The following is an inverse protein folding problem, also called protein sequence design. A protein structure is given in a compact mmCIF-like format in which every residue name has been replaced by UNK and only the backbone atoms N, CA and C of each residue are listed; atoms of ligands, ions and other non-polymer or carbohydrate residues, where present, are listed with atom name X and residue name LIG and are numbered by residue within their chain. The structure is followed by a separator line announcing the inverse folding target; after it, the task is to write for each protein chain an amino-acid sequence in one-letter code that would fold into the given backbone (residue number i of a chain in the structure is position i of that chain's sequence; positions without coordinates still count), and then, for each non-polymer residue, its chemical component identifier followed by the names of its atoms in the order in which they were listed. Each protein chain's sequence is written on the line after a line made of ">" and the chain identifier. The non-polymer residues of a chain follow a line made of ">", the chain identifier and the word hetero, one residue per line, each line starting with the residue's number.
data_IF_345092888766
#
_entry.id   IF_345092888766
#
_cell.length_a   1.000
_cell.length_b   1.000
_cell.length_c   1.000
_cell.angle_alpha   90.00
_cell.angle_beta   90.00
_cell.angle_gamma   90.00
#
_symmetry.space_group_name_H-M   'P 1'
#
loop_
_entity.id
_entity.type
_entity.pdbx_description
1 polymer ?
#
# COMPACT_ATOMS: atom_id res chain seq x y z
N UNK A 1 24.73 18.21 -24.23
CA UNK A 1 23.50 17.92 -23.97
C UNK A 1 23.07 17.30 -23.18
N UNK A 2 22.67 17.96 -22.04
CA UNK A 2 21.76 17.26 -21.01
C UNK A 2 21.15 15.81 -21.26
N UNK A 3 21.45 15.03 -21.39
CA UNK A 3 20.53 13.83 -21.22
C UNK A 3 19.03 14.11 -20.78
N UNK A 4 18.21 14.08 -21.09
CA UNK A 4 16.77 14.33 -21.47
C UNK A 4 15.96 13.70 -21.46
N UNK A 5 16.64 11.92 -21.13
CA UNK A 5 15.92 10.90 -20.63
C UNK A 5 15.34 10.74 -18.73
N UNK A 6 13.90 10.31 -19.35
CA UNK A 6 13.75 10.33 -17.66
C UNK A 6 14.51 8.97 -17.35
N UNK A 7 14.54 8.71 -15.66
CA UNK A 7 14.89 7.89 -14.77
C UNK A 7 13.74 6.89 -14.62
N UNK A 8 12.97 6.63 -14.57
CA UNK A 8 12.11 6.25 -14.01
C UNK A 8 11.54 5.14 -15.08
N UNK A 9 10.82 4.12 -15.00
CA UNK A 9 9.89 3.27 -15.76
C UNK A 9 8.68 3.11 -14.44
N UNK A 10 7.47 3.26 -15.22
CA UNK A 10 6.11 2.74 -14.21
C UNK A 10 5.93 1.02 -14.79
N UNK A 11 6.19 0.20 -14.15
CA UNK A 11 5.29 -0.98 -14.02
C UNK A 11 3.92 -1.33 -13.32
N UNK A 12 3.55 -1.91 -14.40
CA UNK A 12 1.80 -2.26 -13.73
C UNK A 12 1.49 -3.87 -13.81
N UNK A 13 1.36 -4.56 -13.27
CA UNK A 13 1.35 -5.76 -13.67
C UNK A 13 -0.18 -6.28 -13.30
N UNK A 14 -1.06 -6.30 -14.12
CA UNK A 14 -2.64 -6.09 -14.27
C UNK A 14 -3.20 -7.88 -14.76
N UNK A 15 -4.20 -8.45 -14.30
CA UNK A 15 -5.00 -9.40 -14.04
C UNK A 15 -6.91 -9.38 -14.00
N UNK A 16 -7.55 -9.64 -15.11
CA UNK A 16 -9.15 -9.91 -14.89
C UNK A 16 -9.32 -8.31 -14.65
N UNK A 17 -8.71 -7.60 -15.05
CA UNK A 17 -9.49 -5.83 -14.66
C UNK A 17 -10.88 -5.46 -15.39
N UNK A 18 -11.23 -5.96 -16.44
CA UNK A 18 -12.36 -5.45 -17.33
C UNK A 18 -13.11 -6.52 -16.96
N UNK A 19 -13.74 -7.31 -15.92
CA UNK A 19 -15.11 -8.51 -15.85
C UNK A 19 -15.43 -7.73 -14.49
N UNK A 20 -14.49 -6.71 -14.05
CA UNK A 20 -15.26 -6.15 -12.88
C UNK A 20 -15.89 -4.39 -13.32
N UNK A 21 -15.93 -4.03 -15.10
CA UNK A 21 -15.97 -3.07 -15.22
C UNK A 21 -17.01 -2.86 -16.03
N UNK A 22 -17.99 -2.98 -15.04
CA UNK A 22 -19.17 -2.60 -15.65
C UNK A 22 -19.88 -1.20 -15.63
N UNK A 23 -19.35 0.31 -15.31
CA UNK A 23 -19.48 1.62 -15.47
C UNK A 23 -18.40 1.96 -16.21
N UNK A 24 -18.97 2.99 -16.12
CA UNK A 24 -18.21 4.18 -17.01
C UNK A 24 -16.48 5.09 -15.77
N UNK A 25 -16.99 4.93 -14.56
CA UNK A 25 -16.10 4.92 -13.84
C UNK A 25 -15.00 3.39 -13.34
N UNK A 26 -14.85 2.54 -14.26
CA UNK A 26 -13.81 1.71 -14.05
C UNK A 26 -12.59 2.30 -13.56
N UNK A 27 -12.07 1.49 -12.46
CA UNK A 27 -10.77 1.82 -12.23
C UNK A 27 -10.09 1.76 -12.89
N UNK A 28 -9.83 0.51 -13.75
CA UNK A 28 -8.61 0.52 -14.68
C UNK A 28 -8.56 1.82 -15.88
N UNK A 29 -9.90 1.98 -16.04
CA UNK A 29 -9.98 3.23 -17.28
C UNK A 29 -9.62 4.45 -16.70
N UNK A 30 -9.79 4.70 -15.64
CA UNK A 30 -9.33 5.66 -14.52
C UNK A 30 -7.85 5.80 -14.58
N UNK A 31 -7.06 4.82 -14.10
CA UNK A 31 -5.98 3.99 -13.87
C UNK A 31 -5.39 4.31 -15.24
N UNK A 32 -5.65 3.91 -16.35
CA UNK A 32 -4.82 4.14 -18.03
C UNK A 32 -4.86 5.42 -18.07
N UNK A 33 -6.06 6.21 -18.14
CA UNK A 33 -6.27 7.51 -18.27
C UNK A 33 -5.35 8.66 -17.34
N UNK A 34 -5.07 8.32 -16.11
CA UNK A 34 -4.09 8.87 -15.57
C UNK A 34 -2.34 8.65 -15.67
N UNK A 35 -2.20 7.39 -16.14
CA UNK A 35 -1.12 7.25 -16.85
C UNK A 35 -0.68 7.97 -18.08
N UNK A 36 -1.50 8.28 -18.96
CA UNK A 36 -1.40 9.01 -20.18
C UNK A 36 -1.16 10.40 -19.79
N UNK A 37 -1.22 11.25 -18.57
CA UNK A 37 -1.02 12.57 -17.76
C UNK A 37 0.81 12.50 -17.84
N UNK A 38 1.23 11.16 -17.33
CA UNK A 38 2.27 11.06 -16.62
C UNK A 38 3.38 10.41 -17.70
N UNK A 39 2.65 10.05 -18.95
CA UNK A 39 3.86 8.94 -19.79
C UNK A 39 4.46 9.61 -20.70
N UNK A 40 3.89 11.12 -20.80
CA UNK A 40 5.54 11.65 -21.08
C UNK A 40 6.60 12.47 -20.18
N UNK A 41 6.16 12.23 -19.08
CA UNK A 41 7.36 12.69 -17.87
C UNK A 41 8.39 10.83 -17.68
N UNK A 42 7.73 9.77 -17.71
CA UNK A 42 8.83 8.83 -17.53
C UNK A 42 9.48 8.16 -18.65
N UNK A 43 10.28 7.22 -18.92
CA UNK A 43 11.14 6.89 -19.57
C UNK A 43 9.94 5.68 -20.46
N UNK A 44 9.23 4.94 -19.95
CA UNK A 44 8.27 3.81 -20.24
C UNK A 44 7.21 3.61 -19.33
N UNK A 45 5.65 3.24 -19.83
CA UNK A 45 5.13 2.45 -18.84
C UNK A 45 5.08 0.80 -19.22
N UNK A 46 5.35 0.16 -18.46
CA UNK A 46 5.28 -1.47 -18.78
C UNK A 46 3.88 -1.89 -18.27
N UNK A 47 3.06 -2.39 -18.80
CA UNK A 47 1.83 -3.27 -18.37
C UNK A 47 2.10 -4.61 -18.50
N UNK A 48 2.33 -5.64 -17.38
CA UNK A 48 2.69 -6.62 -17.58
C UNK A 48 1.20 -7.94 -17.26
N UNK A 49 0.48 -8.93 -18.44
CA UNK A 49 -0.30 -9.36 -18.44
C UNK A 49 -0.18 -10.46 -17.57
N UNK A 50 -0.27 -11.13 -16.16
CA UNK A 50 -0.38 -11.90 -15.46
C UNK A 50 -1.95 -12.50 -16.27
N UNK A 51 -2.00 -13.41 -17.43
CA UNK A 51 -2.81 -14.61 -17.92
C UNK A 51 -4.36 -13.99 -17.69
N UNK A 52 -4.44 -12.52 -17.94
CA UNK A 52 -5.63 -12.39 -18.51
C UNK A 52 -7.02 -13.16 -19.02
N UNK A 53 -7.78 -13.53 -18.97
CA UNK A 53 -9.13 -14.33 -19.64
C UNK A 53 -9.99 -13.45 -20.08
N UNK A 54 -10.37 -11.88 -19.73
CA UNK A 54 -11.09 -10.89 -20.20
C UNK A 54 -10.60 -9.88 -21.18
N UNK A 55 -11.37 -8.87 -21.54
CA UNK A 55 -11.15 -8.16 -22.55
C UNK A 55 -10.05 -6.80 -22.15
N UNK A 56 -9.05 -7.66 -21.06
CA UNK A 56 -8.12 -5.91 -20.27
C UNK A 56 -7.36 -5.76 -20.92
N UNK A 57 -6.50 -6.83 -21.70
CA UNK A 57 -5.76 -6.55 -22.90
C UNK A 57 -5.85 -5.73 -24.02
N UNK A 58 -7.24 -6.11 -24.61
CA UNK A 58 -8.25 -5.50 -25.30
C UNK A 58 -8.25 -4.04 -25.21
N UNK A 59 -9.16 -3.94 -23.99
CA UNK A 59 -9.16 -2.35 -23.56
C UNK A 59 -7.93 -2.03 -23.49
N UNK A 60 -7.07 -1.96 -23.04
CA UNK A 60 -5.32 -1.29 -22.67
C UNK A 60 -4.80 -0.74 -24.39
N UNK A 61 -4.95 -1.94 -25.33
CA UNK A 61 -4.60 -1.40 -26.53
C UNK A 61 -5.30 -0.46 -27.22
N UNK A 62 -6.65 -0.18 -26.83
CA UNK A 62 -7.15 0.69 -27.25
C UNK A 62 -6.80 2.46 -26.94
N UNK A 63 -5.92 2.90 -25.71
CA UNK A 63 -5.32 3.94 -25.15
C UNK A 63 -4.00 3.98 -26.05
N UNK A 64 -3.80 5.77 -26.66
CA UNK A 64 -2.83 6.35 -26.93
C UNK A 64 -1.84 6.69 -25.71
N UNK A 65 -1.09 5.76 -25.07
CA UNK A 65 -0.22 6.26 -24.27
C UNK A 65 1.24 5.96 -25.30
N UNK A 66 2.05 7.18 -24.92
CA UNK A 66 3.53 7.26 -25.37
C UNK A 66 4.48 6.51 -24.51
N UNK A 67 5.28 5.89 -24.65
CA UNK A 67 6.04 4.93 -24.69
C UNK A 67 5.55 3.51 -23.50
N UNK A 68 4.38 2.86 -24.11
CA UNK A 68 3.65 2.02 -23.62
C UNK A 68 3.90 0.48 -24.12
N UNK A 69 4.61 -0.35 -23.10
CA UNK A 69 5.20 -1.89 -23.67
C UNK A 69 4.13 -2.44 -22.74
N UNK A 70 3.57 -3.81 -23.72
CA UNK A 70 2.68 -4.67 -22.94
C UNK A 70 3.10 -5.95 -22.91
N UNK A 71 3.69 -6.49 -22.08
CA UNK A 71 4.09 -7.70 -21.71
C UNK A 71 3.15 -8.71 -21.20
N UNK A 72 3.71 -10.04 -22.08
CA UNK A 72 2.66 -11.14 -21.56
C UNK A 72 3.62 -11.67 -20.32
N UNK A 73 3.14 -12.53 -19.12
CA UNK A 73 4.26 -13.64 -18.42
C UNK A 73 3.57 -14.95 -19.23
N UNK A 74 4.89 -15.87 -18.99
CA UNK A 74 5.24 -16.64 -19.17
C UNK A 74 4.57 -17.85 -18.78
N UNK A 75 3.82 -18.93 -19.32
CA UNK A 75 2.53 -19.76 -18.90
C UNK A 75 3.31 -20.73 -17.71
N UNK A 76 4.29 -20.53 -17.40
CA UNK A 76 5.09 -21.48 -15.96
C UNK A 76 5.27 -20.79 -14.89
N UNK A 77 4.65 -18.85 -15.32
CA UNK A 77 4.96 -18.20 -13.82
C UNK A 77 3.54 -17.53 -13.94
N UNK A 78 3.14 -17.17 -12.48
CA UNK A 78 1.71 -16.85 -11.87
C UNK A 78 1.49 -15.53 -11.03
N UNK A 79 0.96 -14.62 -10.94
CA UNK A 79 0.54 -14.00 -9.94
C UNK A 79 1.46 -12.75 -10.33
N UNK A 80 1.07 -11.71 -9.56
CA UNK A 80 1.61 -10.04 -9.08
C UNK A 80 2.94 -10.41 -9.06
N UNK A 81 3.28 -10.75 -8.47
CA UNK A 81 4.91 -11.10 -8.35
C UNK A 81 5.60 -10.98 -9.32
N UNK A 82 5.03 -12.12 -10.26
CA UNK A 82 6.31 -12.57 -11.58
C UNK A 82 5.58 -11.63 -12.71
N UNK A 83 4.29 -11.69 -12.50
CA UNK A 83 4.74 -9.62 -13.21
C UNK A 83 5.28 -8.88 -13.17
N UNK A 84 5.26 -8.64 -11.50
CA UNK A 84 6.41 -7.26 -11.09
C UNK A 84 7.54 -7.83 -12.07
N UNK A 85 8.17 -8.82 -11.50
CA UNK A 85 9.96 -9.26 -11.74
C UNK A 85 10.02 -9.19 -13.37
N UNK A 86 8.85 -9.64 -14.23
CA UNK A 86 9.26 -9.54 -15.45
C UNK A 86 9.44 -7.67 -16.27
N UNK A 87 8.00 -6.97 -15.29
CA UNK A 87 8.71 -5.37 -15.93
C UNK A 87 9.83 -5.30 -15.15
N UNK A 88 9.87 -5.10 -14.02
CA UNK A 88 11.39 -4.85 -13.15
C UNK A 88 12.83 -5.37 -14.08
N UNK A 89 12.47 -6.54 -15.11
CA UNK A 89 13.34 -7.07 -15.99
C UNK A 89 13.59 -6.54 -17.20
N UNK A 90 12.52 -6.29 -17.34
CA UNK A 90 12.31 -5.65 -18.66
C UNK A 90 12.80 -4.15 -18.79
N UNK A 91 12.58 -3.49 -17.71
CA UNK A 91 12.57 -1.89 -17.46
C UNK A 91 14.16 -1.74 -17.89
N UNK A 92 14.46 -0.80 -18.44
CA UNK A 92 16.05 -0.07 -18.69
C UNK A 92 16.40 0.86 -17.86
N UNK A 93 15.26 1.69 -17.07
CA UNK A 93 15.95 2.86 -16.25
C UNK A 93 16.30 2.91 -15.01
N UNK A 94 16.64 3.67 -13.90
CA UNK A 94 17.61 3.40 -12.86
C UNK A 94 16.46 2.96 -11.87
N UNK A 95 15.49 3.50 -11.88
CA UNK A 95 14.08 3.60 -10.76
C UNK A 95 13.40 2.77 -11.71
N UNK A 96 12.17 2.58 -10.61
CA UNK A 96 11.22 1.44 -10.91
C UNK A 96 10.04 2.08 -10.25
N UNK A 97 8.86 2.45 -10.33
CA UNK A 97 7.52 3.18 -10.01
C UNK A 97 6.65 2.06 -9.94
N UNK A 98 6.27 1.06 -9.26
CA UNK A 98 4.95 0.27 -9.26
C UNK A 98 3.95 1.33 -8.94
N UNK A 99 2.57 0.46 -9.74
CA UNK A 99 1.39 0.65 -9.45
C UNK A 99 0.45 -0.06 -9.70
N UNK A 100 -0.43 -0.12 -8.86
CA UNK A 100 -1.74 -1.25 -9.02
C UNK A 100 -2.76 -1.17 -10.56
N UNK A 101 -2.85 -1.99 -11.10
CA UNK A 101 -3.80 -1.39 -12.34
C UNK A 101 -5.24 -0.62 -12.33
N UNK A 102 -5.37 -1.03 -10.52
CA UNK A 102 -6.92 -0.54 -10.12
C UNK A 102 -6.58 1.00 -9.27
N UNK A 103 -5.69 1.73 -9.25
CA UNK A 103 -5.44 2.99 -8.64
C UNK A 103 -5.66 3.87 -9.54
N UNK A 104 -5.70 5.47 -8.76
CA UNK A 104 -6.03 6.28 -9.70
C UNK A 104 -4.82 7.39 -9.51
N UNK A 105 -4.36 8.04 -10.51
CA UNK A 105 -2.94 8.40 -9.90
C UNK A 105 -4.18 10.12 -10.13
N UNK A 106 -4.05 11.47 -9.01
CA UNK A 106 -4.14 11.83 -8.78
C UNK A 106 -3.25 13.25 -8.16
N UNK A 107 -3.75 14.68 -8.50
CA UNK A 107 -2.56 15.70 -8.78
C UNK A 107 -1.67 15.70 -9.13
N UNK A 108 -0.85 15.00 -10.40
CA UNK A 108 0.20 15.02 -11.67
C UNK A 108 0.23 16.90 -11.52
N UNK A 109 1.93 16.85 -11.52
CA UNK A 109 2.28 17.97 -11.87
C UNK A 109 3.80 17.99 -12.79
N UNK A 110 3.86 18.25 -14.25
CA UNK A 110 5.31 17.29 -14.82
C UNK A 110 6.35 18.46 -14.09
N UNK A 111 6.11 19.48 -14.20
CA UNK A 111 7.29 20.38 -13.41
C UNK A 111 7.60 19.72 -12.16
N UNK A 112 6.62 19.55 -11.17
CA UNK A 112 7.10 18.79 -9.79
C UNK A 112 7.39 18.20 -9.75
N UNK A 113 7.16 16.46 -11.12
CA UNK A 113 7.79 15.16 -11.13
C UNK A 113 9.17 15.35 -11.31
N UNK A 114 9.39 16.60 -12.22
CA UNK A 114 10.92 16.88 -12.75
C UNK A 114 11.66 17.16 -11.82
N UNK A 115 11.26 18.01 -10.68
CA UNK A 115 12.15 18.33 -9.39
C UNK A 115 12.05 16.95 -8.77
N UNK A 116 11.48 16.56 -8.14
CA UNK A 116 10.88 15.06 -7.54
C UNK A 116 12.45 14.07 -8.18
N UNK A 117 11.75 13.50 -9.86
CA UNK A 117 13.08 12.98 -10.19
C UNK A 117 14.66 13.49 -9.97
N UNK A 118 14.91 14.90 -9.99
CA UNK A 118 16.62 15.24 -10.04
C UNK A 118 16.79 15.36 -8.75
N UNK A 119 15.91 15.02 -7.68
CA UNK A 119 16.19 14.77 -6.47
C UNK A 119 16.08 13.31 -5.86
N UNK A 120 16.19 12.64 -6.59
CA UNK A 120 15.88 11.25 -6.51
C UNK A 120 17.00 10.23 -6.15
N UNK A 121 17.36 10.00 -5.08
CA UNK A 121 18.55 8.66 -4.30
C UNK A 121 18.31 8.18 -3.75
N UNK A 122 16.93 8.25 -2.96
CA UNK A 122 17.12 7.28 -2.08
C UNK A 122 17.06 5.37 -2.75
N UNK A 123 16.54 4.40 -2.10
CA UNK A 123 16.93 3.04 -2.02
C UNK A 123 15.59 2.87 -2.70
N UNK A 124 14.25 3.32 -2.08
CA UNK A 124 12.98 3.18 -2.04
C UNK A 124 12.29 4.53 -1.42
N UNK A 125 11.36 4.91 -1.80
CA UNK A 125 10.67 6.10 -1.69
C UNK A 125 8.76 5.29 -1.80
N UNK A 126 8.53 5.49 -0.55
CA UNK A 126 7.05 5.05 -0.31
C UNK A 126 6.36 6.50 -0.78
N UNK A 127 5.51 6.27 -1.61
CA UNK A 127 4.59 7.03 -2.40
C UNK A 127 3.17 6.99 -1.48
N UNK A 128 2.51 8.20 -1.57
CA UNK A 128 1.26 8.97 -0.85
C UNK A 128 -0.14 7.67 -1.83
N UNK A 129 -0.50 7.08 -0.78
CA UNK A 129 -2.19 6.15 -1.11
C UNK A 129 -3.01 6.76 -0.62
N UNK A 130 -4.13 7.10 -0.67
CA UNK A 130 -5.39 7.43 -0.22
C UNK A 130 -6.86 6.78 -0.67
N UNK A 131 -7.50 6.40 0.25
CA UNK A 131 -8.51 5.68 0.13
C UNK A 131 -10.08 6.80 0.07
N UNK A 132 -10.48 6.64 -1.09
CA UNK A 132 -11.55 6.95 -1.28
C UNK A 132 -12.78 6.25 -0.51
N UNK A 133 -13.46 7.33 0.43
CA UNK A 133 -15.18 6.36 0.75
C UNK A 133 -16.00 7.07 0.13
N UNK A 134 -17.05 6.20 -0.32
CA UNK A 134 -18.62 7.06 -0.83
C UNK A 134 -19.29 7.58 0.20
N UNK A 135 -19.74 6.53 1.02
CA UNK A 135 -20.75 7.46 2.36
C UNK A 135 -21.38 6.54 3.06
N UNK A 136 -20.63 5.06 2.95
CA UNK A 136 -21.60 4.10 4.26
C UNK A 136 -20.45 3.96 4.89
N UNK A 137 -20.82 3.77 5.95
CA UNK A 137 -20.17 3.70 7.17
C UNK A 137 -18.70 3.01 7.42
N UNK A 138 -18.78 1.34 6.64
CA UNK A 138 -17.90 0.35 6.59
C UNK A 138 -16.18 1.08 6.15
N UNK A 139 -17.12 2.12 4.90
CA UNK A 139 -16.51 3.03 3.91
C UNK A 139 -15.71 3.86 4.62
N UNK A 140 -15.94 4.51 5.47
CA UNK A 140 -16.09 5.85 6.09
C UNK A 140 -14.77 5.13 7.52
N UNK A 141 -14.82 3.37 7.84
CA UNK A 141 -13.90 2.95 9.23
C UNK A 141 -12.83 2.53 8.61
N UNK A 142 -13.11 2.01 7.07
CA UNK A 142 -11.45 2.08 6.09
C UNK A 142 -10.76 3.42 5.75
N UNK A 143 -11.33 3.97 5.14
CA UNK A 143 -10.61 5.02 5.26
C UNK A 143 -9.28 5.73 6.35
N UNK A 144 -10.63 5.79 7.55
CA UNK A 144 -10.22 6.31 8.99
C UNK A 144 -8.72 5.39 8.94
N UNK A 145 -9.23 3.99 9.37
CA UNK A 145 -7.72 2.81 9.55
C UNK A 145 -6.63 3.41 8.07
N UNK A 146 -6.82 3.66 7.31
CA UNK A 146 -6.48 3.57 6.26
C UNK A 146 -5.31 4.85 6.70
N UNK A 147 -6.07 6.03 7.05
CA UNK A 147 -5.39 7.18 7.24
C UNK A 147 -4.46 7.28 8.77
N UNK A 148 -4.89 6.00 9.58
CA UNK A 148 -3.94 6.02 10.91
C UNK A 148 -2.85 5.02 10.54
N UNK A 149 -2.71 3.90 9.33
CA UNK A 149 -1.44 3.05 9.25
C UNK A 149 -0.92 4.33 8.28
N UNK A 150 -1.29 5.27 7.41
CA UNK A 150 -0.12 6.00 7.11
C UNK A 150 0.36 6.58 7.95
N UNK A 151 -0.49 7.97 8.67
CA UNK A 151 0.27 8.68 9.79
C UNK A 151 1.24 7.55 10.45
N UNK A 152 1.11 6.08 11.19
CA UNK A 152 1.87 5.83 11.74
C UNK A 152 2.85 4.99 10.83
N UNK A 153 2.82 5.18 9.85
CA UNK A 153 4.26 4.65 8.71
C UNK A 153 5.03 6.18 8.56
N UNK A 154 4.49 7.14 8.40
CA UNK A 154 5.47 8.57 8.41
C UNK A 154 6.02 8.65 9.26
N UNK A 155 5.60 8.78 11.16
CA UNK A 155 5.94 8.75 11.98
C UNK A 155 7.34 7.80 12.01
N UNK A 156 7.12 6.63 11.80
CA UNK A 156 8.15 5.61 11.78
C UNK A 156 8.88 5.40 11.01
N UNK A 157 8.86 6.59 9.73
CA UNK A 157 9.86 6.75 8.48
C UNK A 157 10.88 7.76 9.20
N UNK A 158 10.34 8.86 9.93
CA UNK A 158 10.89 10.27 10.45
C UNK A 158 12.12 9.51 11.31
N UNK A 159 11.96 8.18 11.67
CA UNK A 159 13.11 7.11 12.80
C UNK A 159 13.71 6.56 11.47
N UNK A 160 13.37 6.45 10.19
CA UNK A 160 14.18 5.40 9.53
C UNK A 160 13.96 4.10 9.81
N UNK A 161 12.53 3.86 10.59
CA UNK A 161 12.15 2.52 10.74
C UNK A 161 10.44 2.37 9.80
N UNK A 162 10.41 2.37 9.07
CA UNK A 162 9.03 2.78 8.76
C UNK A 162 8.07 1.38 8.35
N UNK A 163 7.17 1.73 8.92
CA UNK A 163 5.95 -0.17 9.35
C UNK A 163 5.65 -0.37 8.21
N UNK A 164 5.06 0.41 7.41
CA UNK A 164 4.69 -0.13 5.87
C UNK A 164 4.87 0.37 4.69
N UNK A 165 4.49 0.30 3.89
CA UNK A 165 4.70 0.20 2.33
C UNK A 165 3.59 -0.25 1.43
N UNK A 166 3.21 0.24 0.29
CA UNK A 166 2.05 -0.48 -0.40
C UNK A 166 2.77 -0.31 -1.47
N UNK A 167 2.40 -1.56 -2.26
CA UNK A 167 2.98 -1.93 -3.71
C UNK A 167 2.21 -1.42 -4.80
N UNK A 168 1.07 -0.30 -4.10
CA UNK A 168 0.10 0.12 -4.97
C UNK A 168 0.91 1.56 -5.55
N UNK A 169 1.84 1.89 -4.99
CA UNK A 169 2.29 3.10 -5.35
C UNK A 169 3.67 3.40 -4.49
N UNK A 170 4.83 3.03 -5.20
CA UNK A 170 6.20 2.43 -4.31
C UNK A 170 7.76 2.76 -6.01
N UNK A 171 8.06 3.61 -5.43
CA UNK A 171 9.70 3.67 -5.81
C UNK A 171 10.45 3.55 -5.53
N UNK A 172 11.51 2.23 -5.87
CA UNK A 172 12.50 1.44 -6.06
C UNK A 172 13.44 1.88 -6.91
N UNK A 173 14.61 2.02 -6.23
CA UNK A 173 16.01 1.30 -7.06
C UNK A 173 15.67 0.28 -7.81
N UNK A 174 15.69 -0.05 -8.95
CA UNK A 174 15.86 -1.65 -10.07
C UNK A 174 17.11 -2.65 -9.64
N UNK A 175 18.35 -2.41 -9.46
CA UNK A 175 19.08 -2.96 -8.70
C UNK A 175 18.95 -4.03 -7.88
N UNK A 176 18.30 -2.94 -6.44
CA UNK A 176 17.96 -3.68 -5.51
C UNK A 176 16.85 -4.42 -5.28
N UNK A 177 15.82 -4.19 -6.25
CA UNK A 177 14.62 -5.45 -6.54
C UNK A 177 15.25 -6.78 -7.05
N UNK A 178 16.40 -6.01 -8.43
CA UNK A 178 16.97 -7.71 -9.10
C UNK A 178 17.44 -8.82 -8.60
N UNK A 179 18.37 -7.98 -7.45
CA UNK A 179 19.37 -8.74 -6.38
C UNK A 179 18.13 -9.75 -5.68
N UNK A 180 17.31 -9.39 -5.42
CA UNK A 180 15.87 -10.06 -4.94
C UNK A 180 15.39 -10.83 -5.52
N UNK A 181 15.37 -10.98 -6.82
CA UNK A 181 14.14 -11.62 -7.95
C UNK A 181 14.58 -13.29 -7.07
N UNK A 182 13.31 -14.38 -7.16
CA UNK A 182 13.23 -15.24 -6.46
C UNK A 182 12.91 -15.80 -4.81
N UNK A 183 13.56 -14.73 -4.13
CA UNK A 183 13.90 -14.83 -2.87
C UNK A 183 12.25 -14.81 -2.82
N UNK A 184 11.43 -15.57 -1.74
CA UNK A 184 10.34 -15.89 -1.34
C UNK A 184 8.98 -15.66 -2.18
N UNK A 185 9.81 -16.61 -3.56
CA UNK A 185 8.37 -17.01 -4.59
C UNK A 185 7.30 -18.01 -4.03
N UNK A 186 7.81 -18.76 -3.22
CA UNK A 186 6.25 -19.75 -2.41
C UNK A 186 5.24 -18.60 -1.85
N UNK A 187 5.40 -17.45 -1.58
CA UNK A 187 4.92 -16.65 -0.71
C UNK A 187 4.09 -15.60 -1.57
N UNK A 188 2.66 -15.92 -2.43
CA UNK A 188 1.82 -14.93 -3.46
C UNK A 188 1.69 -13.40 -3.33
N UNK A 189 2.13 -12.69 -2.59
CA UNK A 189 2.23 -11.52 -1.93
C UNK A 189 3.01 -11.25 -1.11
N UNK A 190 3.30 -9.69 -1.11
CA UNK A 190 4.20 -8.87 0.13
C UNK A 190 5.40 -8.35 -0.62
N UNK A 191 5.34 -8.54 -1.89
CA UNK A 191 6.62 -7.75 -2.63
C UNK A 191 6.60 -6.66 -2.20
N UNK A 192 6.34 -5.58 -2.24
CA UNK A 192 6.31 -4.45 -1.56
C UNK A 192 6.98 -4.67 0.17
N UNK A 193 6.14 -5.07 0.84
CA UNK A 193 6.87 -5.48 2.52
C UNK A 193 8.36 -6.63 2.44
N UNK A 194 8.04 -7.06 1.99
CA UNK A 194 9.61 -7.67 1.27
C UNK A 194 10.62 -7.00 1.42
N UNK A 195 10.30 -5.90 -0.43
CA UNK A 195 11.78 -4.89 -0.20
C UNK A 195 11.72 -4.12 0.46
N UNK A 196 10.65 -3.54 1.21
CA UNK A 196 10.86 -2.70 2.37
C UNK A 196 11.70 -3.08 3.38
N UNK A 197 11.78 -4.30 3.99
CA UNK A 197 12.16 -5.30 4.92
C UNK A 197 13.77 -5.61 4.79
N UNK A 198 14.23 -5.80 3.61
CA UNK A 198 15.50 -5.85 2.56
C UNK A 198 16.14 -4.52 2.62
N UNK A 199 15.70 -3.45 2.56
CA UNK A 199 16.18 -2.73 1.96
C UNK A 199 16.48 -2.26 3.71
N UNK A 200 15.60 -2.07 4.70
CA UNK A 200 15.99 -2.27 6.09
C UNK A 200 17.32 -2.79 6.59
N UNK A 201 16.83 -3.46 6.41
CA UNK A 201 18.29 -5.19 6.69
C UNK A 201 19.34 -4.74 6.30
N UNK A 202 19.58 -4.41 4.99
CA UNK A 202 20.86 -3.85 4.55
C UNK A 202 21.07 -2.20 4.72
N UNK A 203 20.45 -1.62 5.38
CA UNK A 203 20.89 -0.15 5.90
C UNK A 203 20.71 0.74 4.35
N UNK A 204 19.45 0.67 3.62
CA UNK A 204 19.32 0.91 2.88
C UNK A 204 18.71 2.37 3.38
N UNK A 205 18.59 3.91 1.83
CA UNK A 205 18.27 4.54 2.49
C UNK A 205 16.48 4.71 1.92
N UNK A 206 15.45 4.85 2.82
CA UNK A 206 14.06 4.80 2.67
C UNK A 206 13.83 5.91 2.80
N UNK A 207 13.03 7.00 2.08
CA UNK A 207 11.48 8.00 2.50
C UNK A 207 10.10 8.04 2.42
N UNK A 208 9.57 8.98 2.75
CA UNK A 208 8.42 8.91 2.54
C UNK A 208 7.99 10.19 1.62
N UNK A 209 7.42 9.91 1.02
CA UNK A 209 6.93 11.27 0.37
C UNK A 209 5.28 11.75 0.71
N UNK A 210 5.43 12.77 1.59
CA UNK A 210 4.11 13.24 1.95
C UNK A 210 3.96 14.18 1.34
N UNK A 211 4.10 14.88 -0.03
CA UNK A 211 3.54 15.92 -0.67
C UNK A 211 2.55 15.29 -1.62
N UNK A 212 1.63 16.28 -2.39
CA UNK A 212 0.32 15.59 -2.84
C UNK A 212 0.50 15.06 -4.25
N UNK A 213 2.07 15.44 -4.77
CA UNK A 213 2.53 14.92 -5.98
C UNK A 213 2.53 13.70 -5.71
N UNK A 214 2.23 12.75 -6.83
CA UNK A 214 2.16 11.38 -7.62
C UNK A 214 1.31 10.59 -6.51
N UNK A 215 0.72 10.87 -5.69
CA UNK A 215 -0.83 10.46 -5.08
C UNK A 215 -1.47 9.71 -6.22
N UNK A 216 -1.76 8.30 -5.35
CA UNK A 216 -2.52 7.56 -6.08
C UNK A 216 -3.88 7.67 -5.38
N UNK A 217 -5.40 7.05 -5.59
CA UNK A 217 -6.12 6.62 -5.13
C UNK A 217 -6.89 5.46 -5.14
N UNK A 218 -7.39 4.88 -4.04
CA UNK A 218 -7.66 3.44 -4.35
C UNK A 218 -9.20 3.30 -3.71
N UNK A 219 -9.46 2.41 -4.22
CA UNK A 219 -11.36 2.20 -3.86
C UNK A 219 -11.50 1.37 -2.36
N UNK A 220 -12.66 1.43 -1.36
CA UNK A 220 -12.88 0.72 -0.46
C UNK A 220 -13.46 -0.39 -1.13
N UNK A 221 -13.31 -1.44 0.06
CA UNK A 221 -14.16 -2.80 -0.64
C UNK A 221 -15.87 -2.57 0.53
N UNK A 222 -15.97 -3.53 -0.60
CA UNK A 222 -17.85 -2.99 -0.43
C UNK A 222 -18.34 -3.58 0.61
N UNK A 223 -17.79 -4.74 1.29
CA UNK A 223 -18.20 -5.76 2.31
C UNK A 223 -17.48 -6.18 3.35
N UNK A 224 -18.33 -6.54 4.74
CA UNK A 224 -17.58 -6.69 5.86
C UNK A 224 -16.39 -7.78 5.56
N UNK A 225 -16.99 -8.59 5.10
CA UNK A 225 -16.20 -10.08 4.98
C UNK A 225 -14.75 -9.43 4.16
N UNK A 226 -15.37 -9.13 2.92
CA UNK A 226 -13.95 -8.80 2.09
C UNK A 226 -13.14 -7.84 2.67
N UNK A 227 -13.43 -6.77 3.33
CA UNK A 227 -12.56 -6.08 4.74
C UNK A 227 -11.65 -6.84 5.46
N UNK A 228 -12.29 -7.90 6.29
CA UNK A 228 -12.23 -8.63 7.15
C UNK A 228 -10.66 -9.33 5.99
N UNK A 229 -11.19 -10.25 5.36
CA UNK A 229 -10.27 -11.50 4.49
C UNK A 229 -8.68 -10.27 3.72
N UNK A 230 -9.11 -8.96 3.29
CA UNK A 230 -8.26 -7.71 2.64
C UNK A 230 -6.87 -8.11 4.34
N UNK A 231 -7.69 -7.62 5.47
CA UNK A 231 -6.67 -7.38 6.74
C UNK A 231 -6.01 -8.53 6.83
N UNK A 232 -6.31 -9.96 7.21
CA UNK A 232 -5.79 -11.10 7.52
C UNK A 232 -4.69 -11.10 6.05
N UNK A 233 -5.17 -10.97 5.20
CA UNK A 233 -4.43 -11.21 3.57
C UNK A 233 -2.87 -10.47 4.60
N UNK A 234 -2.93 -9.12 4.62
CA UNK A 234 -1.75 -8.16 4.93
C UNK A 234 -1.31 -8.53 6.20
N UNK A 235 -2.05 -8.83 7.23
CA UNK A 235 -1.30 -9.04 8.75
C UNK A 235 -0.24 -10.79 8.45
N UNK A 236 -0.63 -11.38 7.51
CA UNK A 236 0.19 -12.80 7.81
C UNK A 236 1.08 -13.02 7.35
N UNK A 237 1.73 -11.69 6.33
CA UNK A 237 3.17 -11.53 6.05
C UNK A 237 3.82 -10.90 6.80
N UNK A 238 3.50 -10.48 7.97
CA UNK A 238 4.39 -9.84 9.05
C UNK A 238 5.30 -11.02 9.52
N UNK A 239 4.72 -12.12 9.72
CA UNK A 239 5.70 -12.97 10.31
C UNK A 239 6.92 -13.52 9.49
N UNK A 240 6.66 -13.28 8.53
CA UNK A 240 7.68 -13.57 7.57
C UNK A 240 8.72 -12.36 6.77
N UNK A 241 8.60 -11.51 7.45
CA UNK A 241 9.67 -10.40 6.79
C UNK A 241 11.07 -10.75 7.24
N UNK A 242 12.22 -10.78 6.42
CA UNK A 242 13.47 -10.65 6.38
C UNK A 242 13.90 -10.33 7.81
N UNK A 243 13.91 -8.75 8.04
CA UNK A 243 14.24 -8.07 8.57
C UNK A 243 13.56 -8.38 10.25
N UNK A 244 14.80 -7.86 11.38
CA UNK A 244 14.02 -8.01 12.98
C UNK A 244 13.58 -6.66 13.16
N UNK A 245 14.20 -5.78 12.43
CA UNK A 245 13.77 -4.21 12.79
C UNK A 245 11.91 -4.36 12.24
N UNK A 246 11.75 -4.62 11.50
CA UNK A 246 10.93 -4.69 10.81
C UNK A 246 9.16 -5.62 11.29
N UNK A 247 10.22 -6.77 11.68
CA UNK A 247 9.04 -7.71 12.54
C UNK A 247 9.00 -7.46 13.94
N UNK A 248 9.91 -6.64 14.38
CA UNK A 248 9.85 -5.80 16.11
C UNK A 248 9.27 -4.60 16.04
N UNK A 249 9.10 -3.90 15.15
CA UNK A 249 8.13 -2.42 15.34
C UNK A 249 6.45 -3.34 14.82
N UNK A 250 6.11 -4.42 14.38
CA UNK A 250 5.14 -4.88 14.31
C UNK A 250 4.77 -5.63 15.52
N UNK A 251 5.68 -6.24 16.11
CA UNK A 251 5.48 -7.42 17.31
C UNK A 251 4.81 -6.08 18.86
N UNK A 252 5.51 -4.86 18.58
CA UNK A 252 5.72 -3.52 19.45
C UNK A 252 4.06 -2.76 18.95
N UNK A 253 3.68 -2.75 17.84
CA UNK A 253 2.28 -2.14 17.60
C UNK A 253 1.28 -3.44 18.21
N UNK A 254 1.63 -4.54 18.13
CA UNK A 254 0.77 -5.97 19.12
C UNK A 254 0.62 -5.63 20.40
N UNK A 255 1.73 -5.30 21.12
CA UNK A 255 1.89 -5.29 22.23
C UNK A 255 0.87 -3.61 23.20
N UNK A 256 1.62 -2.87 22.39
CA UNK A 256 0.36 -1.73 22.60
C UNK A 256 -0.95 -2.10 22.82
N UNK A 257 -1.34 -2.78 21.34
CA UNK A 257 -2.74 -2.84 21.43
C UNK A 257 -3.27 -3.75 21.86
N UNK A 258 -2.53 -4.74 23.04
CA UNK A 258 -2.71 -5.85 23.98
C UNK A 258 -3.12 -5.18 24.85
N UNK A 259 -2.12 -4.01 25.57
CA UNK A 259 -2.07 -3.15 26.68
C UNK A 259 -3.33 -2.76 26.37
N UNK A 260 -3.75 -1.96 25.54
CA UNK A 260 -5.19 -1.42 25.28
C UNK A 260 -5.93 -1.88 25.46
N UNK A 261 -6.33 -3.21 25.18
CA UNK A 261 -7.07 -4.57 25.52
C UNK A 261 -7.34 -4.46 27.05
N UNK A 262 -5.99 -4.90 28.05
CA UNK A 262 -5.78 -5.02 28.62
C UNK A 262 -6.35 -3.90 29.89
N UNK A 263 -6.13 -2.74 29.37
CA UNK A 263 -6.68 -1.16 30.28
C UNK A 263 -8.45 -1.00 30.39
N UNK A 264 -8.31 -1.29 28.58
CA UNK A 264 -10.13 -1.86 28.27
C UNK A 264 -10.84 -2.72 29.49
N UNK A 265 -10.10 -3.67 29.82
CA UNK A 265 -10.64 -4.46 30.66
C UNK A 265 -10.66 -4.08 32.14
N UNK A 266 -9.49 -3.17 32.51
CA UNK A 266 -9.34 -2.59 33.90
C UNK A 266 -10.19 -1.60 34.39
N UNK A 267 -10.94 -1.18 33.31
CA UNK A 267 -12.02 0.25 33.43
C UNK A 267 -13.16 -0.79 34.25
N UNK A 268 -13.53 -2.07 34.16
CA UNK A 268 -14.85 -2.72 35.55
C UNK A 268 -14.04 -3.52 36.67
N UNK A 269 -12.16 -2.97 36.66
CA UNK A 269 -12.00 -3.76 37.82
C UNK A 269 -11.89 -2.69 39.05
N UNK A 270 -12.17 -2.58 40.02
CA UNK A 270 -12.05 -1.21 40.89
C UNK A 270 -11.12 -0.86 41.42
N UNK A 271 -9.90 -1.63 41.61
CA UNK A 271 -8.61 -1.28 41.67
C UNK A 271 -8.05 -0.32 40.63
N UNK A 272 -8.43 -0.70 39.50
CA UNK A 272 -7.50 -0.41 38.39
C UNK A 272 -8.30 0.90 37.26
N UNK A 273 -9.63 1.05 37.48
CA UNK A 273 -10.34 1.59 36.65
C UNK A 273 -10.21 3.30 36.33
N UNK A 274 -9.18 3.72 37.74
CA UNK A 274 -8.48 5.14 36.95
C UNK A 274 -7.77 5.51 36.57
N UNK A 275 -6.53 4.45 36.77
CA UNK A 275 -5.25 4.36 35.81
C UNK A 275 -5.59 4.18 34.30
N UNK A 276 -6.52 2.82 34.14
CA UNK A 276 -7.09 2.21 33.07
C UNK A 276 -7.42 3.40 32.13
N UNK A 277 -8.39 4.56 32.67
CA UNK A 277 -9.39 5.40 32.31
C UNK A 277 -8.40 6.37 31.92
N UNK A 278 -7.17 6.88 32.79
CA UNK A 278 -6.37 7.73 32.22
C UNK A 278 -5.47 7.09 31.23
N UNK A 279 -5.06 5.76 30.81
CA UNK A 279 -4.29 5.62 29.62
C UNK A 279 -4.77 5.86 28.43
N UNK A 280 -6.16 5.32 28.56
CA UNK A 280 -7.27 5.14 27.44
C UNK A 280 -7.20 6.74 26.80
N UNK A 281 -7.75 7.33 28.10
CA UNK A 281 -7.73 8.63 27.62
C UNK A 281 -6.96 9.35 26.83
N UNK A 282 -5.81 9.45 27.65
CA UNK A 282 -4.38 9.99 27.02
C UNK A 282 -3.92 9.01 25.81
N UNK A 283 -4.08 7.89 25.40
CA UNK A 283 -3.73 7.12 24.27
C UNK A 283 -4.63 7.67 22.91
N UNK A 284 -5.82 7.26 23.18
CA UNK A 284 -7.00 7.77 22.37
C UNK A 284 -6.63 9.66 21.94
N UNK A 285 -6.71 10.09 22.72
CA UNK A 285 -6.41 11.75 22.28
C UNK A 285 -5.43 11.94 21.48
N UNK A 286 -4.28 11.44 22.07
CA UNK A 286 -3.22 11.65 21.28
C UNK A 286 -2.93 11.10 19.75
N UNK A 287 -3.83 9.97 19.79
CA UNK A 287 -3.55 8.94 18.34
C UNK A 287 -4.77 9.75 17.45
N UNK A 288 -6.04 10.73 17.93
CA UNK A 288 -6.59 11.53 17.44
C UNK A 288 -6.12 12.84 16.91
N UNK A 289 -5.68 13.56 18.17
CA UNK A 289 -5.15 14.97 17.57
C UNK A 289 -3.39 14.45 16.60
N UNK A 290 -2.50 13.62 16.39
CA UNK A 290 -1.93 13.24 15.78
C UNK A 290 -2.12 12.64 14.10
N UNK A 291 -3.41 12.48 14.43
CA UNK A 291 -4.28 11.80 12.67
C UNK A 291 -4.87 13.54 12.33
N UNK A 292 -5.43 14.09 12.97
CA UNK A 292 -5.80 15.53 12.93
C UNK A 292 -5.19 16.39 12.51
N UNK A 293 -3.80 16.34 12.94
CA UNK A 293 -2.89 17.48 12.70
C UNK A 293 -2.05 16.96 11.26
N UNK A 294 -1.90 16.01 11.08
CA UNK A 294 -1.28 15.35 10.25
C UNK A 294 -2.65 15.56 8.66
N UNK A 295 -3.66 15.46 8.90
CA UNK A 295 -5.01 15.30 8.12
C UNK A 295 -6.18 16.68 8.70
N UNK A 296 -5.69 17.69 8.85
CA UNK A 296 -6.87 18.62 9.06
C UNK A 296 -7.29 19.03 8.10
N UNK A 297 -6.78 19.57 6.94
CA UNK A 297 -6.86 19.72 5.50
C UNK A 297 -8.06 19.00 5.14
N UNK A 298 -8.23 17.75 5.90
CA UNK A 298 -8.70 16.88 4.84
C UNK A 298 -9.69 15.88 5.23
N UNK A 299 -9.42 16.05 6.26
CA UNK A 299 -11.06 15.70 7.48
C UNK A 299 -12.24 16.27 7.12
N UNK A 300 -13.15 15.92 7.50
CA UNK A 300 -14.47 16.82 7.51
C UNK A 300 -15.00 16.31 9.00
N UNK A 301 -15.32 17.36 9.97
CA UNK A 301 -15.79 16.71 11.49
C UNK A 301 -15.96 15.46 11.72
N UNK A 302 -17.36 15.31 11.28
CA UNK A 302 -18.02 14.06 10.95
C UNK A 302 -17.39 12.92 11.10
N UNK A 303 -16.13 12.67 10.04
CA UNK A 303 -14.90 11.46 9.85
C UNK A 303 -14.00 11.61 11.73
N UNK A 304 -13.97 12.82 11.72
CA UNK A 304 -12.85 13.19 13.25
C UNK A 304 -13.82 12.44 14.37
N UNK A 305 -15.18 12.57 14.29
CA UNK A 305 -16.38 11.68 15.22
C UNK A 305 -16.44 10.78 15.20
N UNK A 306 -16.32 10.03 13.99
CA UNK A 306 -15.95 8.98 13.90
C UNK A 306 -14.59 8.09 14.23
N UNK A 307 -13.54 8.95 13.79
CA UNK A 307 -12.24 8.41 14.35
C UNK A 307 -12.08 7.86 15.98
N UNK A 308 -12.81 8.79 16.98
CA UNK A 308 -13.10 8.58 18.54
C UNK A 308 -13.55 7.15 18.76
N UNK A 309 -14.74 6.55 18.54
CA UNK A 309 -14.56 5.45 18.79
C UNK A 309 -14.12 4.23 18.17
N UNK A 310 -13.45 4.43 16.87
CA UNK A 310 -12.43 3.68 16.17
C UNK A 310 -11.67 3.16 16.61
N UNK A 311 -11.03 4.56 17.48
CA UNK A 311 -9.53 4.36 17.70
C UNK A 311 -9.66 3.66 19.38
N UNK A 312 -11.06 3.40 19.94
CA UNK A 312 -10.97 2.99 21.31
C UNK A 312 -11.21 1.22 21.00
N UNK A 313 -11.83 0.49 19.85
CA UNK A 313 -12.28 -0.30 18.53
C UNK A 313 -11.37 -0.91 18.20
N UNK A 314 -10.52 -0.11 17.86
CA UNK A 314 -9.51 -0.90 16.34
C UNK A 314 -8.13 -1.46 16.80
N UNK A 315 -7.82 -1.68 18.53
CA UNK A 315 -6.96 -2.72 19.26
C UNK A 315 -7.37 -3.86 19.13
N UNK A 316 -8.82 -3.93 19.43
CA UNK A 316 -9.31 -5.54 19.30
C UNK A 316 -9.65 -5.77 18.33
N UNK A 317 -10.22 -5.27 17.20
CA UNK A 317 -9.45 -5.06 15.71
C UNK A 317 -8.44 -5.69 15.22
N UNK A 318 -7.46 -5.28 15.62
CA UNK A 318 -6.17 -5.61 15.07
C UNK A 318 -5.92 -7.00 15.69
N UNK A 319 -5.70 -7.08 16.64
CA UNK A 319 -5.84 -8.20 17.62
C UNK A 319 -6.57 -9.30 17.12
N UNK A 320 -7.18 -9.80 16.77
CA UNK A 320 -8.84 -10.43 16.02
C UNK A 320 -7.92 -10.34 14.67
N UNK A 321 -7.77 -8.82 13.83
CA UNK A 321 -6.87 -9.92 12.44
C UNK A 321 -5.59 -10.09 12.68
N UNK A 322 -4.82 -10.26 13.80
CA UNK A 322 -3.05 -10.94 13.72
C UNK A 322 -3.76 -12.14 14.13
N UNK A 323 -4.53 -12.60 14.94
CA UNK A 323 -4.33 -13.97 15.69
C UNK A 323 -5.33 -14.82 14.55
N UNK A 324 -6.29 -14.27 13.63
CA UNK A 324 -7.10 -14.82 12.67
C UNK A 324 -6.18 -15.27 11.48
N UNK A 325 -4.61 -14.27 11.17
CA UNK A 325 -4.07 -14.81 10.30
C UNK A 325 -2.88 -15.75 10.44
N UNK A 326 -2.62 -15.90 11.62
CA UNK A 326 -2.29 -17.22 12.27
C UNK A 326 -2.82 -18.71 11.55
N UNK A 327 -4.12 -18.80 11.62
CA UNK A 327 -4.47 -19.93 11.55
C UNK A 327 -5.47 -19.69 10.10
N UNK A 328 -6.14 -18.64 9.63
CA UNK A 328 -6.69 -18.73 8.32
C UNK A 328 -5.86 -18.28 7.14
N UNK A 329 -6.31 -19.08 6.30
CA UNK A 329 -5.61 -18.45 4.31
C UNK A 329 -6.54 -18.25 3.81
N UNK A 330 -6.45 -16.91 3.36
CA UNK A 330 -7.03 -16.09 2.59
C UNK A 330 -7.10 -16.86 0.82
N UNK A 331 -8.33 -16.75 0.66
CA UNK A 331 -8.22 -17.15 -1.36
C UNK A 331 -8.69 -15.38 -1.60
N UNK A 332 -7.52 -14.89 -2.69
CA UNK A 332 -8.05 -13.85 -3.59
C UNK A 332 -7.66 -13.93 -4.52
N UNK A 333 -8.91 -13.64 -5.81
CA UNK A 333 -9.14 -13.68 -7.41
C UNK A 333 -9.50 -15.09 -7.51
N UNK A 334 -9.70 -16.00 -6.56
CA UNK A 334 -10.42 -17.30 -7.01
C UNK A 334 -8.66 -17.99 -6.65
N UNK A 335 -7.62 -17.50 -6.31
CA UNK A 335 -6.73 -18.48 -5.80
C UNK A 335 -6.29 -18.68 -4.33
N UNK A 336 -5.79 -19.38 -3.92
CA UNK A 336 -5.49 -19.29 -2.55
C UNK A 336 -4.03 -18.73 -2.14
N UNK A 337 -3.86 -17.73 -1.45
CA UNK A 337 -2.61 -16.59 -0.88
C UNK A 337 -1.41 -17.99 -0.51
N UNK A 338 -0.64 -18.09 -0.96
CA UNK A 338 0.27 -19.24 0.04
C UNK A 338 0.79 -18.23 0.70
N UNK A 339 0.99 -18.63 2.06
CA UNK A 339 1.72 -17.99 3.07
C UNK A 339 2.58 -18.74 3.64
N UNK A 340 2.78 -19.77 3.49
CA UNK A 340 3.97 -20.97 3.52
C UNK A 340 5.22 -20.83 2.31
#
# INVERSE_FOLDING_TARGET
>A
MKDTSSKITIVVPFRNISDDCRSVDDAFVACVRSLQLISECVEEVIFVNDHSTDDSKKHLSGFSIPNLRILNLQSEFKGKKAALELGVKEATTEYIWTLDADVVLSQFSSERFKEFEQGLWQDLVIMPVYMNSRNSLLEQLQTNEWRYLQFITWLSSEVKLPMMCNGANLIFKREIFLENIGAHRSISSGDDMFLLSRVMKFGGEISMCWEKFGRVEISTVNSWRESIVQRIRWAGKITKLPSTKASALHVLFALISAIHVLAFIGLFVTSWHLESATFLSVKVLAEVLCMYGVFSNRMKMKEVMLALPQMILYPFFSLFIFISSLFFIPKWKGRRVSLK
#
